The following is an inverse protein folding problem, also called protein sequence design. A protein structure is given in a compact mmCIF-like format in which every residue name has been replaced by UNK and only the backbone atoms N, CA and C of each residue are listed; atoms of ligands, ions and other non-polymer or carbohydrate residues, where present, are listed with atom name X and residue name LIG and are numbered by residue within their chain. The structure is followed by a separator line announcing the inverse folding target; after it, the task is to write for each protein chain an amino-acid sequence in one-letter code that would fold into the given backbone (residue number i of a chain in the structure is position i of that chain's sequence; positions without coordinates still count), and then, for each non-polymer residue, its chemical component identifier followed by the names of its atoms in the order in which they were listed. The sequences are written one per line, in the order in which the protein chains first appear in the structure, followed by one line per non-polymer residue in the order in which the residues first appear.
data_IF_143289819372
#
_entry.id   IF_143289819372
#
_cell.length_a   1.000
_cell.length_b   1.000
_cell.length_c   1.000
_cell.angle_alpha   90.00
_cell.angle_beta   90.00
_cell.angle_gamma   90.00
#
_symmetry.space_group_name_H-M   'P 1'
#
loop_
_entity.id
_entity.type
_entity.pdbx_description
1 polymer ?
#
# COMPACT_ATOMS: atom_id res chain seq x y z
N UNK A 1 0.21 17.80 0.20
CA UNK A 1 1.20 16.93 -0.31
C UNK A 1 1.95 17.64 -1.37
N UNK A 2 3.78 17.24 -0.63
CA UNK A 2 4.50 17.49 -1.98
C UNK A 2 4.51 16.55 -3.25
N UNK A 3 4.76 16.90 -4.34
CA UNK A 3 4.58 15.82 -5.05
C UNK A 3 6.19 15.66 -6.12
N UNK A 4 6.46 14.85 -6.52
CA UNK A 4 8.54 15.00 -6.94
C UNK A 4 7.89 13.94 -7.82
N UNK A 5 9.03 14.24 -9.08
CA UNK A 5 9.20 13.37 -10.19
C UNK A 5 8.22 13.00 -11.25
N UNK A 6 7.60 14.24 -11.52
CA UNK A 6 6.09 13.73 -12.42
C UNK A 6 6.18 12.70 -14.05
N UNK A 7 6.86 11.99 -14.06
CA UNK A 7 7.23 11.18 -15.72
C UNK A 7 5.93 9.99 -15.39
N UNK A 8 5.22 10.59 -15.48
CA UNK A 8 4.04 9.80 -15.60
C UNK A 8 3.51 9.12 -17.07
N UNK A 9 2.99 7.91 -16.82
CA UNK A 9 2.97 6.66 -18.04
C UNK A 9 1.61 6.05 -18.30
N UNK A 10 0.75 5.81 -16.96
CA UNK A 10 -0.81 5.46 -17.67
C UNK A 10 -1.48 6.25 -16.89
N UNK A 11 -2.57 5.95 -17.54
CA UNK A 11 -4.04 7.00 -16.78
C UNK A 11 -4.04 6.97 -15.43
N UNK A 12 -4.07 5.83 -14.54
CA UNK A 12 -4.37 5.42 -13.77
C UNK A 12 -3.16 6.24 -12.63
N UNK A 13 -1.72 6.38 -12.57
CA UNK A 13 -1.20 6.78 -12.09
C UNK A 13 -1.09 8.59 -12.18
N UNK A 14 -1.60 9.20 -13.71
CA UNK A 14 -1.90 10.48 -13.77
C UNK A 14 -3.29 11.07 -12.56
N UNK A 15 -4.12 9.85 -13.04
CA UNK A 15 -5.30 10.01 -11.78
C UNK A 15 -4.89 10.25 -10.21
N UNK A 16 -4.35 9.29 -9.84
CA UNK A 16 -3.64 9.29 -8.30
C UNK A 16 -3.02 10.04 -8.22
N UNK A 17 -1.82 10.71 -9.18
CA UNK A 17 -1.15 12.09 -8.23
C UNK A 17 -1.72 13.22 -8.60
N UNK A 18 -3.06 13.34 -9.46
CA UNK A 18 -3.54 14.60 -9.41
C UNK A 18 -4.22 14.86 -8.49
N UNK A 19 -4.93 13.45 -7.21
CA UNK A 19 -5.28 13.31 -6.08
C UNK A 19 -4.24 14.13 -5.37
N UNK A 20 -3.19 13.17 -5.18
CA UNK A 20 -2.34 14.06 -3.98
C UNK A 20 -2.11 15.32 -4.51
N UNK A 21 -2.08 16.30 -5.07
CA UNK A 21 -1.65 17.62 -5.48
C UNK A 21 -3.19 18.41 -4.73
N UNK A 22 -4.35 17.55 -4.89
CA UNK A 22 -5.46 18.14 -4.29
C UNK A 22 -5.42 17.86 -2.53
N UNK A 23 -4.71 17.45 -2.14
CA UNK A 23 -4.57 17.23 -0.33
C UNK A 23 -3.98 18.27 -0.06
N UNK A 24 -4.34 19.48 -0.28
CA UNK A 24 -4.22 20.43 0.44
C UNK A 24 -5.20 21.03 1.49
N UNK A 25 -4.82 22.14 2.44
CA UNK A 25 -6.28 22.81 3.21
C UNK A 25 -6.29 21.60 4.63
N UNK A 26 -7.43 21.69 5.41
CA UNK A 26 -7.69 20.84 6.06
C UNK A 26 -8.25 19.94 6.19
N UNK A 27 -7.86 19.17 5.00
CA UNK A 27 -8.02 17.49 5.10
C UNK A 27 -6.40 16.90 4.12
N UNK A 28 -5.49 18.04 4.32
CA UNK A 28 -3.91 17.35 3.83
C UNK A 28 -3.45 16.58 4.63
N UNK A 29 -3.35 15.52 3.87
CA UNK A 29 -2.12 14.44 4.51
C UNK A 29 -0.66 15.26 4.45
N UNK A 30 0.19 15.14 5.47
CA UNK A 30 1.17 16.04 5.84
C UNK A 30 1.91 15.11 4.79
N UNK A 31 3.25 15.30 3.86
CA UNK A 31 4.28 14.12 3.64
C UNK A 31 4.52 14.37 2.26
N UNK A 32 5.66 13.80 1.86
CA UNK A 32 6.41 13.76 0.09
C UNK A 32 5.70 12.48 -0.82
N UNK A 33 5.17 13.00 -1.93
CA UNK A 33 4.64 11.41 -3.10
C UNK A 33 6.40 11.83 -4.08
N UNK A 34 6.61 10.86 -4.57
CA UNK A 34 7.87 10.07 -5.49
C UNK A 34 7.23 9.69 -6.69
N UNK A 35 6.60 10.15 -7.71
CA UNK A 35 6.37 9.13 -8.65
C UNK A 35 7.14 8.32 -9.62
N UNK A 36 7.15 7.60 -10.07
CA UNK A 36 8.22 6.37 -10.74
C UNK A 36 9.31 7.01 -10.90
N UNK A 37 9.79 6.39 -9.41
CA UNK A 37 11.04 6.15 -8.75
C UNK A 37 11.81 4.66 -9.00
N UNK A 38 12.83 5.36 -9.24
CA UNK A 38 14.05 3.74 -9.74
C UNK A 38 14.48 3.68 -8.46
N UNK A 39 14.47 2.09 -7.79
CA UNK A 39 15.38 2.15 -6.47
C UNK A 39 15.85 0.77 -6.99
N UNK A 40 17.34 0.76 -7.03
CA UNK A 40 18.28 -0.45 -7.03
C UNK A 40 17.93 -0.70 -8.59
N UNK A 41 17.61 -0.22 -9.64
CA UNK A 41 17.19 -0.59 -10.91
C UNK A 41 15.85 -1.33 -11.41
N UNK A 42 15.18 -1.26 -10.66
CA UNK A 42 13.88 -1.25 -10.53
C UNK A 42 12.87 -0.23 -10.59
N UNK A 43 11.59 -0.03 -11.21
CA UNK A 43 11.02 1.19 -11.12
C UNK A 43 9.40 1.19 -9.96
N UNK A 44 9.38 1.76 -9.34
CA UNK A 44 8.66 1.74 -8.29
C UNK A 44 7.25 3.11 -8.80
N UNK A 45 5.86 2.33 -9.01
CA UNK A 45 4.80 4.06 -9.45
C UNK A 45 4.65 4.67 -8.51
N UNK A 46 5.22 4.41 -7.24
CA UNK A 46 5.05 5.66 -5.99
C UNK A 46 5.95 4.97 -4.50
N UNK A 47 6.34 6.17 -4.43
CA UNK A 47 6.74 6.29 -3.00
C UNK A 47 6.59 7.33 -2.31
N UNK A 48 5.52 6.90 -1.21
CA UNK A 48 5.30 8.17 -0.48
C UNK A 48 6.04 7.94 1.20
N UNK A 49 6.16 9.67 1.51
CA UNK A 49 7.20 9.69 2.35
C UNK A 49 5.96 10.45 3.53
N UNK A 50 5.33 10.02 4.68
CA UNK A 50 5.06 10.81 6.05
C UNK A 50 5.80 10.87 6.95
N UNK A 51 5.38 11.74 7.99
CA UNK A 51 5.87 12.03 9.43
C UNK A 51 5.74 10.56 10.06
N UNK A 52 4.85 9.67 9.56
CA UNK A 52 3.61 8.39 10.36
C UNK A 52 4.38 7.29 9.75
N UNK A 53 4.39 7.26 8.45
CA UNK A 53 4.57 5.90 7.65
C UNK A 53 5.59 5.98 6.29
N UNK A 54 6.29 5.28 5.90
CA UNK A 54 6.70 5.18 4.93
C UNK A 54 6.08 3.95 3.73
N UNK A 55 5.59 4.55 2.61
CA UNK A 55 4.51 3.57 1.44
C UNK A 55 4.87 3.08 0.05
N UNK A 56 5.22 2.22 -0.29
CA UNK A 56 5.45 2.07 -1.32
C UNK A 56 3.82 1.80 -2.07
N UNK A 57 3.81 2.50 -3.09
CA UNK A 57 2.44 1.77 -3.86
C UNK A 57 2.93 1.29 -5.64
N UNK A 58 2.25 0.10 -5.81
CA UNK A 58 1.48 -0.38 -7.05
C UNK A 58 0.35 0.40 -7.67
N UNK A 59 0.28 1.14 -8.67
CA UNK A 59 -0.90 1.38 -9.19
C UNK A 59 -1.11 1.14 -10.50
N UNK A 60 -2.32 0.80 -10.19
CA UNK A 60 -3.04 -0.75 -11.31
C UNK A 60 -4.37 0.16 -11.93
N UNK A 61 -4.34 0.32 -13.14
CA UNK A 61 -5.36 0.47 -14.29
C UNK A 61 -6.14 -0.59 -14.19
N UNK A 62 -7.63 -0.71 -14.25
CA UNK A 62 -8.64 -1.83 -14.66
C UNK A 62 -8.56 -2.06 -16.60
N UNK A 63 -8.79 -2.85 -16.55
CA UNK A 63 -9.18 -3.50 -17.86
C UNK A 63 -10.02 -2.51 -18.40
N UNK A 64 -10.36 -1.43 -19.62
CA UNK A 64 -11.61 -1.02 -19.41
C UNK A 64 -12.57 -1.29 -19.87
N UNK A 65 -12.96 -2.60 -20.10
CA UNK A 65 -14.12 -3.87 -20.03
C UNK A 65 -14.69 -3.78 -18.57
N UNK A 66 -14.05 -3.73 -17.38
CA UNK A 66 -14.18 -3.96 -16.01
C UNK A 66 -15.24 -2.39 -15.63
N UNK A 67 -16.16 -2.48 -16.22
CA UNK A 67 -17.10 -1.40 -15.44
C UNK A 67 -17.88 -1.78 -14.04
N UNK A 68 -18.35 -3.02 -13.97
CA UNK A 68 -19.23 -3.64 -12.62
C UNK A 68 -18.62 -4.99 -12.09
N UNK A 69 -18.69 -5.34 -10.45
CA UNK A 69 -18.34 -6.64 -9.94
C UNK A 69 -17.78 -6.37 -9.00
N UNK A 70 -17.20 -7.61 -8.41
CA UNK A 70 -16.21 -7.93 -7.45
C UNK A 70 -14.82 -8.36 -8.14
N UNK A 71 -14.10 -7.21 -7.64
CA UNK A 71 -12.63 -7.80 -7.56
C UNK A 71 -11.93 -8.86 -6.41
N UNK A 72 -12.07 -9.51 -6.87
CA UNK A 72 -10.93 -10.58 -6.11
C UNK A 72 -9.75 -10.58 -5.85
N UNK A 73 -8.87 -10.21 -5.30
CA UNK A 73 -7.18 -9.86 -4.87
C UNK A 73 -6.70 -11.16 -3.64
N UNK A 74 -6.72 -11.95 -4.17
CA UNK A 74 -5.43 -13.26 -3.53
C UNK A 74 -3.90 -13.18 -3.87
N UNK A 75 -3.26 -13.09 -3.26
CA UNK A 75 -1.66 -13.38 -2.84
C UNK A 75 -0.82 -14.70 -3.66
N UNK A 76 -1.66 -15.11 -4.45
CA UNK A 76 -1.25 -16.68 -4.88
C UNK A 76 -1.99 -17.39 -6.22
N UNK A 77 -2.82 -15.98 -6.85
CA UNK A 77 -3.86 -16.52 -7.79
C UNK A 77 -3.93 -15.30 -8.50
N UNK A 78 -4.11 -15.22 -10.21
CA UNK A 78 -4.44 -13.96 -10.51
C UNK A 78 -5.40 -13.73 -10.00
N UNK A 79 -5.42 -12.24 -10.48
CA UNK A 79 -6.95 -11.64 -9.85
C UNK A 79 -7.85 -11.40 -10.85
N UNK A 80 -9.05 -11.45 -9.99
CA UNK A 80 -10.58 -11.95 -11.00
C UNK A 80 -11.56 -10.68 -10.70
N UNK A 81 -12.16 -10.43 -11.40
CA UNK A 81 -13.81 -9.97 -11.35
C UNK A 81 -14.70 -10.74 -11.41
N UNK A 82 -15.36 -10.75 -10.85
CA UNK A 82 -16.93 -11.93 -11.06
C UNK A 82 -17.26 -11.25 -12.66
N UNK A 83 -17.86 -11.78 -13.28
CA UNK A 83 -18.75 -11.79 -14.81
C UNK A 83 -17.84 -11.32 -15.73
N UNK A 84 -16.46 -10.93 -15.52
CA UNK A 84 -15.44 -10.60 -16.81
C UNK A 84 -14.74 -12.09 -16.81
N UNK A 85 -14.56 -11.91 -18.12
CA UNK A 85 -13.17 -12.75 -18.59
C UNK A 85 -11.93 -12.43 -19.12
N UNK A 86 -11.08 -12.56 -18.37
CA UNK A 86 -9.77 -12.10 -18.51
C UNK A 86 -8.87 -11.36 -18.12
N UNK A 87 -8.03 -11.39 -17.46
CA UNK A 87 -7.04 -10.65 -16.99
C UNK A 87 -7.65 -8.98 -16.67
N UNK A 88 -8.19 -8.66 -15.63
CA UNK A 88 -8.66 -7.47 -14.72
C UNK A 88 -7.68 -6.68 -14.54
N UNK A 89 -6.40 -7.43 -14.23
CA UNK A 89 -5.25 -5.65 -13.94
C UNK A 89 -3.95 -6.56 -14.69
N UNK A 90 -3.24 -5.41 -15.67
CA UNK A 90 -1.85 -6.03 -15.92
C UNK A 90 -1.25 -6.30 -14.71
N UNK A 91 0.08 -7.27 -15.09
CA UNK A 91 0.97 -7.31 -14.41
C UNK A 91 2.31 -8.16 -15.04
N UNK A 92 3.33 -8.07 -14.63
CA UNK A 92 4.73 -8.07 -15.13
C UNK A 92 4.73 -9.95 -16.04
N UNK A 93 5.36 -9.91 -16.43
CA UNK A 93 5.48 -11.95 -16.93
C UNK A 93 6.09 -12.23 -16.14
N UNK A 94 6.48 -11.87 -15.30
CA UNK A 94 7.24 -13.40 -13.40
C UNK A 94 6.74 -13.16 -12.56
N UNK A 95 5.31 -11.46 -12.56
CA UNK A 95 4.62 -11.93 -11.15
C UNK A 95 3.55 -12.39 -11.37
N UNK A 96 2.74 -12.90 -10.17
CA UNK A 96 1.51 -13.09 -10.35
C UNK A 96 0.32 -12.67 -9.85
N UNK A 97 0.71 -11.39 -8.97
CA UNK A 97 -0.61 -10.11 -9.00
C UNK A 97 0.41 -9.11 -8.50
N UNK A 98 -0.37 -8.22 -8.51
CA UNK A 98 0.13 -6.90 -8.00
C UNK A 98 1.00 -6.76 -6.60
N UNK A 99 0.58 -7.80 -5.89
CA UNK A 99 1.51 -7.61 -4.66
C UNK A 99 2.81 -8.29 -4.63
N UNK A 100 3.09 -8.63 -5.64
CA UNK A 100 4.54 -9.48 -6.18
C UNK A 100 5.21 -7.92 -6.25
N UNK A 101 5.04 -7.33 -7.13
CA UNK A 101 5.36 -6.03 -7.80
C UNK A 101 5.96 -4.95 -6.55
N UNK A 102 4.84 -4.56 -5.81
CA UNK A 102 4.65 -3.64 -4.84
C UNK A 102 5.63 -4.81 -3.37
N UNK A 103 5.64 -5.67 -3.47
CA UNK A 103 6.71 -6.05 -2.44
C UNK A 103 8.49 -6.36 -2.37
N UNK A 104 8.44 -6.38 -3.88
CA UNK A 104 9.88 -6.28 -4.47
C UNK A 104 10.31 -4.61 -3.98
N UNK A 105 9.70 -3.75 -4.62
CA UNK A 105 9.48 -2.21 -3.97
C UNK A 105 9.85 -2.29 -2.43
N UNK A 106 8.82 -2.44 -1.45
CA UNK A 106 9.26 -2.63 0.01
C UNK A 106 10.51 -2.77 0.23
N UNK A 107 10.76 -3.84 -0.23
CA UNK A 107 12.26 -4.52 0.24
C UNK A 107 13.16 -4.18 0.00
N UNK A 108 13.49 -2.69 -1.30
CA UNK A 108 14.26 -2.15 -1.55
C UNK A 108 14.05 -0.93 -1.16
N UNK A 109 12.78 -0.21 -0.72
CA UNK A 109 12.79 1.02 -0.44
C UNK A 109 13.11 0.63 1.24
N UNK A 110 12.66 -0.74 1.69
CA UNK A 110 13.06 -0.52 3.11
C UNK A 110 14.35 -1.07 3.20
N UNK A 111 15.41 -1.38 2.39
CA UNK A 111 16.64 -1.36 2.75
C UNK A 111 17.44 0.48 2.47
N UNK A 112 16.46 1.21 1.56
CA UNK A 112 17.06 2.28 1.66
C UNK A 112 17.07 3.14 2.42
N UNK A 113 15.44 3.24 3.19
CA UNK A 113 15.46 3.54 4.71
C UNK A 113 16.23 3.40 5.66
N UNK A 114 16.80 1.54 5.35
CA UNK A 114 17.68 1.50 6.74
C UNK A 114 19.24 2.40 7.02
N UNK A 115 19.17 2.37 5.47
CA UNK A 115 20.49 3.32 4.98
C UNK A 115 20.45 4.70 5.98
N UNK A 116 19.19 5.22 5.13
CA UNK A 116 18.78 6.70 5.60
C UNK A 116 18.83 6.82 7.48
N UNK A 117 18.92 6.03 7.91
CA UNK A 117 18.43 6.31 9.45
C UNK A 117 17.04 6.10 9.64
N UNK A 118 16.38 5.63 8.66
CA UNK A 118 14.84 6.15 9.47
C UNK A 118 14.27 4.49 9.24
N UNK A 119 13.02 4.21 10.23
CA UNK A 119 12.26 2.83 10.20
C UNK A 119 12.61 2.17 9.71
N UNK A 120 12.58 0.50 10.11
CA UNK A 120 12.51 -0.48 8.88
C UNK A 120 11.30 -0.90 8.53
N UNK A 121 9.79 -0.52 8.57
CA UNK A 121 8.74 -0.68 8.55
C UNK A 121 8.48 -0.05 7.23
N UNK A 122 8.10 -0.44 6.09
CA UNK A 122 7.84 0.26 4.80
C UNK A 122 6.49 -0.70 4.58
N UNK A 123 5.51 -0.06 3.95
CA UNK A 123 4.00 -0.59 3.96
C UNK A 123 4.04 -0.96 2.44
N UNK A 124 3.59 -2.00 1.76
CA UNK A 124 3.03 -1.84 0.45
C UNK A 124 1.71 -1.21 0.48
N UNK A 125 1.23 -1.17 -0.45
CA UNK A 125 0.02 -0.69 -1.49
C UNK A 125 -0.65 -0.81 -2.70
N UNK A 126 -1.23 -1.16 -3.03
CA UNK A 126 -1.74 -1.82 -4.46
C UNK A 126 -2.80 -0.54 -4.38
N UNK A 127 -2.73 -0.07 -5.56
CA UNK A 127 -3.87 0.85 -5.63
C UNK A 127 -4.15 0.88 -7.17
N UNK A 128 -5.52 0.41 -7.27
CA UNK A 128 -6.39 -0.06 -8.19
C UNK A 128 -7.19 1.11 -8.40
N UNK A 129 -7.43 1.30 -9.69
CA UNK A 129 -8.33 2.60 -10.14
C UNK A 129 -8.73 1.92 -11.95
N UNK A 130 -10.23 2.04 -10.93
CA UNK A 130 -10.98 1.57 -12.07
C UNK A 130 -11.60 2.47 -13.19
N UNK A 131 -11.89 2.12 -14.58
CA UNK A 131 -13.09 3.23 -15.29
C UNK A 131 -13.68 4.31 -14.39
N UNK A 132 -13.86 5.66 -15.16
CA UNK A 132 -14.85 6.44 -14.30
C UNK A 132 -16.00 5.92 -14.32
N UNK A 133 -17.14 5.97 -13.39
CA UNK A 133 -18.26 5.49 -13.75
C UNK A 133 -18.22 4.47 -12.87
N UNK A 134 -17.40 3.58 -12.30
CA UNK A 134 -17.61 1.57 -12.39
C UNK A 134 -18.06 1.74 -11.37
N UNK A 135 -19.03 0.34 -11.30
CA UNK A 135 -19.82 0.23 -10.20
C UNK A 135 -18.86 -1.50 -9.21
N UNK A 136 -17.54 -1.19 -9.13
CA UNK A 136 -16.65 -2.56 -8.55
C UNK A 136 -17.00 -2.39 -6.89
N UNK A 137 -17.08 -3.39 -6.60
CA UNK A 137 -16.21 -3.76 -5.06
C UNK A 137 -15.45 -4.73 -5.01
N UNK A 138 -14.36 -4.59 -3.75
CA UNK A 138 -13.06 -4.70 -3.53
C UNK A 138 -13.68 -6.21 -2.37
N UNK A 139 -12.67 -7.53 -2.91
CA UNK A 139 -12.79 -8.55 -1.78
C UNK A 139 -11.39 -9.05 -1.53
N UNK A 140 -11.36 -8.55 -0.87
CA UNK A 140 -9.68 -8.75 -0.05
C UNK A 140 -9.79 -10.19 0.34
N UNK A 141 -9.45 -11.39 -0.17
CA UNK A 141 -9.50 -13.01 0.09
C UNK A 141 -7.95 -13.32 0.85
N UNK A 142 -7.13 -12.64 0.62
CA UNK A 142 -6.04 -12.92 0.81
C UNK A 142 -4.86 -11.35 1.00
N UNK A 143 -4.08 -11.01 1.40
CA UNK A 143 -3.21 -10.05 1.40
C UNK A 143 -1.67 -10.56 2.05
N UNK A 144 -0.42 -10.11 1.27
CA UNK A 144 1.03 -10.79 2.05
C UNK A 144 0.65 -9.83 3.03
N UNK A 145 1.42 -9.96 4.42
CA UNK A 145 2.09 -9.07 5.53
C UNK A 145 2.46 -7.94 5.24
N UNK A 146 2.25 -6.85 5.71
CA UNK A 146 2.26 -6.05 5.42
C UNK A 146 2.05 -4.90 3.79
N UNK A 147 1.49 -5.57 3.43
CA UNK A 147 0.65 -5.38 1.88
C UNK A 147 -0.64 -4.92 2.19
N UNK A 148 -1.16 -3.61 1.42
CA UNK A 148 -2.66 -3.67 1.42
C UNK A 148 -2.78 -3.89 0.17
N UNK A 149 -4.91 -3.41 -0.10
CA UNK A 149 -4.69 -3.19 -1.85
C UNK A 149 -6.12 -2.16 -1.57
N UNK A 150 -6.11 -1.32 -2.31
CA UNK A 150 -7.49 -0.15 -1.96
C UNK A 150 -7.95 -0.13 -3.63
N UNK A 151 -9.58 0.10 -3.83
CA UNK A 151 -10.39 0.47 -4.95
C UNK A 151 -10.77 1.34 -4.87
N UNK A 152 -10.17 2.50 -5.59
CA UNK A 152 -9.92 4.14 -5.56
C UNK A 152 -10.40 4.43 -7.03
N UNK A 153 -12.01 4.44 -6.84
CA UNK A 153 -12.42 5.32 -7.99
C UNK A 153 -12.63 6.54 -7.75
N UNK A 154 -12.12 7.01 -6.47
CA UNK A 154 -12.03 8.52 -6.53
C UNK A 154 -10.94 8.74 -5.60
N UNK A 155 -10.42 9.88 -4.88
CA UNK A 155 -9.06 10.20 -3.67
C UNK A 155 -9.97 9.71 -2.38
N UNK A 156 -11.05 9.30 -2.14
CA UNK A 156 -11.44 9.24 -0.87
C UNK A 156 -10.75 8.12 0.09
N UNK A 157 -10.81 6.86 -0.42
CA UNK A 157 -10.36 5.53 -0.03
C UNK A 157 -9.00 5.82 -0.07
N UNK A 158 -7.93 6.25 -0.77
CA UNK A 158 -6.72 6.70 -0.50
C UNK A 158 -6.48 7.54 0.93
N UNK A 159 -6.47 8.64 0.61
CA UNK A 159 -6.75 9.80 1.66
C UNK A 159 -7.09 9.25 2.92
N UNK A 160 -8.67 8.58 3.36
CA UNK A 160 -8.92 7.78 4.33
C UNK A 160 -7.75 6.86 5.16
N UNK A 161 -6.79 6.21 4.03
CA UNK A 161 -5.96 4.99 4.05
C UNK A 161 -5.07 5.72 5.52
N UNK A 162 -4.63 6.94 4.38
CA UNK A 162 -3.37 7.65 5.20
C UNK A 162 -3.69 7.91 6.44
N UNK A 163 -4.92 8.58 6.75
CA UNK A 163 -5.35 9.36 8.26
C UNK A 163 -5.37 8.30 9.26
N UNK A 164 -5.88 7.06 8.78
CA UNK A 164 -5.67 5.56 9.60
C UNK A 164 -4.27 4.93 9.84
N UNK A 165 -3.48 5.59 8.94
CA UNK A 165 -2.11 5.44 9.04
C UNK A 165 -1.22 5.84 10.49
N UNK A 166 -1.75 6.98 9.87
CA UNK A 166 -1.39 8.43 10.95
C UNK A 166 -2.04 8.12 12.18
N UNK A 167 -3.01 7.70 12.57
CA UNK A 167 -3.64 7.69 13.91
C UNK A 167 -3.39 7.05 14.50
N UNK A 168 -2.21 5.75 13.96
CA UNK A 168 -2.02 4.38 14.67
C UNK A 168 -0.67 4.54 14.43
N UNK A 169 0.09 5.10 14.00
CA UNK A 169 1.82 5.37 13.96
C UNK A 169 2.01 6.67 15.72
N UNK A 170 3.22 6.37 16.08
CA UNK A 170 4.28 7.31 16.39
C UNK A 170 4.92 7.67 15.30
N UNK A 171 5.17 9.67 15.15
CA UNK A 171 6.11 9.92 14.44
C UNK A 171 7.58 9.21 14.18
N UNK A 172 7.50 8.71 13.42
CA UNK A 172 8.68 7.54 12.53
C UNK A 172 9.96 8.26 11.81
N UNK A 173 9.64 9.57 11.30
CA UNK A 173 10.18 10.03 10.32
C UNK A 173 10.54 11.39 10.89
N UNK A 174 11.90 11.90 10.97
CA UNK A 174 12.32 13.48 10.70
C UNK A 174 12.74 14.27 9.51
N UNK A 175 12.29 15.10 9.34
CA UNK A 175 12.68 15.89 8.34
C UNK A 175 14.22 15.82 7.60
N UNK A 176 15.20 15.83 8.64
CA UNK A 176 16.44 15.19 7.82
C UNK A 176 16.40 13.77 7.24
N UNK A 177 15.87 12.65 8.36
CA UNK A 177 16.02 11.22 8.10
C UNK A 177 15.19 11.36 6.49
N UNK A 178 14.04 11.96 6.38
CA UNK A 178 13.18 11.98 5.28
C UNK A 178 13.71 12.66 4.63
N UNK A 179 14.80 13.11 4.14
CA UNK A 179 15.31 13.74 2.93
C UNK A 179 16.84 13.15 2.85
N UNK A 180 17.39 12.00 4.20
CA UNK A 180 18.22 11.11 3.35
C UNK A 180 17.72 10.08 3.16
N UNK A 181 16.33 9.73 3.04
CA UNK A 181 15.87 8.94 2.19
C UNK A 181 15.52 9.09 0.70
N UNK A 182 15.47 10.53 0.88
CA UNK A 182 14.92 11.21 -0.66
C UNK A 182 16.37 11.13 -1.47
N UNK A 183 17.12 11.63 -0.94
CA UNK A 183 18.41 11.31 -1.11
C UNK A 183 19.16 9.90 -2.16
N UNK A 184 18.65 9.48 -0.79
CA UNK A 184 19.19 7.99 -1.20
C UNK A 184 18.25 7.19 -2.64
N UNK A 185 17.05 7.55 -2.87
CA UNK A 185 15.98 7.73 -3.89
C UNK A 185 16.63 7.87 -5.21
N UNK A 186 17.71 9.68 -5.22
CA UNK A 186 18.54 10.07 -6.41
C UNK A 186 17.42 10.93 -6.54
N UNK A 187 16.41 11.68 -5.82
CA UNK A 187 15.78 12.44 -5.66
C UNK A 187 15.98 14.28 -4.96
N UNK A 188 17.28 14.51 -4.18
CA UNK A 188 17.37 14.79 -3.04
C UNK A 188 17.41 16.33 -3.44
N UNK A 189 17.90 16.99 -5.01
CA UNK A 189 17.82 18.01 -5.39
C UNK A 189 16.36 18.60 -5.54
N UNK A 190 15.07 17.96 -5.44
CA UNK A 190 13.58 18.80 -5.68
C UNK A 190 13.56 18.61 -4.46
N UNK A 191 13.53 18.99 -3.25
CA UNK A 191 13.30 19.47 -2.09
C UNK A 191 14.47 19.76 -1.11
N UNK A 192 14.24 20.10 0.50
CA UNK A 192 15.48 20.46 1.30
C UNK A 192 14.87 20.29 2.73
N UNK A 193 15.34 19.77 3.61
CA UNK A 193 15.20 19.80 4.50
C UNK A 193 14.27 20.47 5.32
N UNK A 194 14.38 22.00 5.16
CA UNK A 194 13.34 22.74 5.88
C UNK A 194 12.11 22.86 4.56
N UNK A 195 11.96 22.33 3.78
CA UNK A 195 10.89 22.19 2.66
C UNK A 195 9.95 20.87 3.27
N UNK A 196 10.93 19.64 3.90
CA UNK A 196 10.15 19.10 4.40
C UNK A 196 9.25 19.11 5.68
N UNK A 197 10.36 20.20 6.68
CA UNK A 197 9.51 20.70 7.62
C UNK A 197 8.51 21.27 7.04
N UNK A 198 8.31 22.61 6.25
CA UNK A 198 6.87 22.62 6.18
C UNK A 198 5.84 21.87 5.43
N UNK A 199 6.51 20.47 5.14
CA UNK A 199 5.48 19.42 4.65
C UNK A 199 5.14 18.91 5.75
N UNK A 200 5.49 19.25 6.61
CA UNK A 200 4.48 18.37 8.64
C UNK A 200 5.76 17.50 9.25
N UNK A 201 7.04 16.88 8.36
CA UNK A 201 8.28 16.51 9.14
C UNK A 201 9.10 17.34 10.62
N UNK A 202 8.53 16.61 11.20
CA UNK A 202 9.28 17.08 12.95
C UNK A 202 11.11 17.21 12.56
N UNK A 203 11.28 18.70 12.98
CA UNK A 203 13.31 18.97 12.87
C UNK A 203 14.09 17.81 14.05
N UNK A 204 12.97 17.33 14.60
CA UNK A 204 14.05 16.51 16.02
C UNK A 204 12.88 15.31 16.00
N UNK A 205 13.60 14.23 16.44
CA UNK A 205 13.33 12.80 16.70
C UNK A 205 12.17 13.28 18.22
N UNK A 206 11.20 12.91 18.46
CA UNK A 206 10.31 13.05 19.79
C UNK A 206 11.14 12.25 20.69
N UNK A 207 11.62 13.21 21.65
CA UNK A 207 12.15 12.44 22.98
C UNK A 207 11.59 11.30 23.37
N UNK A 208 12.53 10.05 23.45
CA UNK A 208 11.46 8.89 24.34
C UNK A 208 11.00 9.44 25.57
N UNK A 209 9.67 9.07 26.14
CA UNK A 209 9.28 9.31 27.35
C UNK A 209 10.44 8.61 28.14
N UNK A 210 10.62 9.61 28.96
CA UNK A 210 11.75 9.51 30.76
C UNK A 210 10.93 8.48 31.13
N UNK A 211 11.90 7.34 31.11
CA UNK A 211 11.41 5.86 31.67
C UNK A 211 11.50 6.22 33.63
N UNK A 212 10.11 6.53 33.44
CA UNK A 212 9.56 6.84 34.97
C UNK A 212 10.59 5.37 35.72
N UNK A 213 11.22 6.16 36.40
CA UNK A 213 12.58 5.27 37.53
C UNK A 213 11.35 4.01 38.16
N UNK A 214 12.15 2.95 37.70
CA UNK A 214 11.25 2.00 38.23
C UNK A 214 11.48 2.33 39.74
N UNK A 215 10.59 1.84 40.24
CA UNK A 215 10.36 1.66 42.04
C UNK A 215 11.54 1.15 42.21
N UNK A 216 12.71 1.71 43.40
CA UNK A 216 13.85 0.71 43.99
C UNK A 216 13.32 -0.68 44.38
N UNK A 217 13.70 -1.29 43.67
CA UNK A 217 13.21 -2.99 44.72
C UNK A 217 14.17 -2.37 46.01
N UNK A 218 13.19 -3.07 46.82
CA UNK A 218 13.22 -2.86 48.50
C UNK A 218 14.52 -3.61 48.66
N UNK A 219 15.42 -3.50 49.65
CA UNK A 219 16.46 -4.09 49.94
C UNK A 219 16.45 -5.58 50.48
N UNK A 220 16.95 -6.34 50.07
CA UNK A 220 17.28 -7.50 49.93
C UNK A 220 17.61 -7.95 51.43
N UNK A 221 16.39 -7.59 52.07
CA UNK A 221 16.76 -8.79 53.20
C UNK A 221 18.27 -9.86 53.41
N UNK A 222 18.94 -9.75 54.75
CA UNK A 222 20.08 -10.47 54.63
C UNK A 222 19.49 -12.20 54.91
N UNK A 223 19.94 -12.87 53.44
CA UNK A 223 19.36 -14.46 54.40
C UNK A 223 20.37 -14.80 54.87
N UNK A 224 19.49 -16.04 56.06
CA UNK A 224 20.06 -16.38 57.07
C UNK A 224 21.34 -17.88 56.02
N UNK A 225 22.13 -17.88 56.98
CA UNK A 225 22.87 -19.14 56.72
C UNK A 225 22.13 -20.23 56.58
N UNK A 226 22.12 -20.83 55.90
CA UNK A 226 21.66 -22.31 55.22
C UNK A 226 22.50 -23.30 55.31
N UNK A 227 22.12 -24.12 56.18
CA UNK A 227 22.95 -25.50 56.74
C UNK A 227 22.92 -26.43 55.13
N UNK A 228 24.37 -26.77 55.11
CA UNK A 228 24.87 -27.80 53.57
C UNK A 228 24.43 -29.17 54.18
N UNK A 229 23.52 -29.95 53.79
CA UNK A 229 23.55 -31.09 53.43
C UNK A 229 24.40 -31.78 52.89
N UNK A 230 25.00 -33.12 53.23
CA UNK A 230 26.14 -33.67 52.53
C UNK A 230 25.34 -34.15 51.08
N UNK A 231 26.13 -33.41 49.92
CA UNK A 231 25.87 -34.08 48.50
C UNK A 231 26.64 -35.73 48.83
N UNK A 232 25.76 -36.27 48.10
CA UNK A 232 25.69 -37.60 47.99
C UNK A 232 25.59 -37.68 46.17
N UNK A 233 26.93 -38.36 45.28
CA UNK A 233 26.98 -38.41 44.48
C UNK A 233 26.21 -39.61 43.85
N UNK A 234 25.31 -39.33 43.29
CA UNK A 234 24.45 -40.38 42.66
C UNK A 234 25.11 -40.40 40.72
N UNK A 235 25.35 -41.86 40.72
CA UNK A 235 26.06 -42.01 39.50
C UNK A 235 25.47 -41.72 37.76
N UNK A 236 26.21 -40.86 37.63
CA UNK A 236 25.57 -40.61 35.78
C UNK A 236 24.73 -41.96 35.34
N UNK A 237 23.78 -41.82 34.72
CA UNK A 237 23.31 -42.70 33.32
C UNK A 237 23.89 -42.70 32.40
N UNK A 238 24.55 -44.01 32.21
CA UNK A 238 25.28 -44.10 30.95
C UNK A 238 24.79 -43.36 29.50
N UNK A 239 24.83 -42.64 28.81
CA UNK A 239 24.54 -42.60 27.16
C UNK A 239 24.67 -43.46 26.70
N UNK A 240 23.69 -44.27 25.82
CA UNK A 240 24.07 -44.84 25.18
C UNK A 240 24.63 -44.46 23.55
N UNK A 241 25.69 -45.11 23.61
CA UNK A 241 26.75 -44.79 22.50
C UNK A 241 26.05 -45.12 21.14
N UNK A 242 25.06 -44.15 20.17
CA UNK A 242 24.46 -44.69 18.82
C UNK A 242 25.60 -45.09 17.83
N UNK A 243 25.62 -46.05 17.43
CA UNK A 243 25.67 -46.63 16.09
C UNK A 243 26.23 -45.70 15.44
N UNK A 244 27.40 -45.63 14.50
CA UNK A 244 27.86 -44.74 13.09
C UNK A 244 26.86 -44.94 11.98
N UNK A 245 25.32 -44.27 12.07
CA UNK A 245 25.34 -44.09 10.97
C UNK A 245 25.87 -44.91 9.22
N UNK A 246 25.95 -45.44 8.82
CA UNK A 246 26.54 -45.88 7.41
C UNK A 246 25.65 -45.15 6.62
N UNK A 247 26.20 -43.81 6.20
CA UNK A 247 25.95 -42.96 5.09
C UNK A 247 25.95 -43.67 3.81
N UNK A 248 24.46 -44.16 2.96
CA UNK A 248 24.35 -44.35 1.85
C UNK A 248 25.50 -43.65 0.98
N UNK A 249 26.08 -44.11 0.19
CA UNK A 249 26.79 -44.08 -1.10
C UNK A 249 26.06 -43.04 -1.80
N UNK A 250 26.60 -41.71 -2.16
CA UNK A 250 25.79 -40.97 -2.85
C UNK A 250 26.14 -42.16 -4.47
N UNK A 251 25.35 -41.94 -5.35
CA UNK A 251 25.68 -42.77 -6.96
C UNK A 251 26.61 -41.64 -7.64
N UNK A 252 27.46 -42.03 -8.38
CA UNK A 252 27.92 -41.72 -9.17
C UNK A 252 27.63 -40.51 -9.78
N UNK A 253 28.03 -39.46 -10.02
CA UNK A 253 28.00 -38.20 -10.60
C UNK A 253 27.57 -38.73 -12.23
N UNK A 254 26.26 -38.52 -12.59
CA UNK A 254 25.44 -38.90 -13.97
C UNK A 254 26.45 -37.90 -15.14
N UNK A 255 27.05 -38.96 -16.44
CA UNK A 255 27.66 -37.79 -17.11
C UNK A 255 27.38 -36.64 -17.41
N UNK A 256 27.80 -35.73 -17.65
CA UNK A 256 27.03 -34.17 -18.05
C UNK A 256 26.85 -34.71 -19.20
N UNK A 257 25.55 -34.74 -20.03
CA UNK A 257 25.40 -34.45 -22.06
C UNK A 257 26.24 -33.49 -22.00
N UNK A 258 27.49 -33.92 -23.43
CA UNK A 258 28.57 -32.76 -24.19
C UNK A 258 27.49 -31.58 -24.39
N UNK A 259 27.61 -30.53 -24.17
CA UNK A 259 27.40 -29.06 -24.76
C UNK A 259 27.43 -29.30 -26.25
N UNK A 260 26.74 -29.31 -26.97
CA UNK A 260 27.11 -29.29 -28.59
C UNK A 260 28.16 -28.27 -29.05
N UNK A 261 28.85 -28.60 -29.25
CA UNK A 261 30.16 -27.26 -29.69
C UNK A 261 29.70 -26.42 -30.89
N UNK A 262 29.56 -25.19 -30.32
CA UNK A 262 28.76 -23.84 -31.28
C UNK A 262 29.90 -24.14 -32.49
N UNK A 263 28.84 -24.40 -33.38
CA UNK A 263 28.65 -24.71 -34.58
C UNK A 263 29.64 -22.81 -35.23
N UNK A 264 30.72 -23.63 -35.99
CA UNK A 264 31.27 -22.06 -36.87
C UNK A 264 30.16 -20.51 -37.09
N UNK A 265 30.08 -19.48 -36.81
CA UNK A 265 29.57 -18.86 -37.19
C UNK A 265 29.30 -18.44 -38.68
N UNK A 266 28.04 -19.00 -38.99
CA UNK A 266 27.62 -18.59 -40.81
C UNK A 266 28.19 -17.05 -40.54
N UNK A 267 28.28 -16.95 -42.13
CA UNK A 267 28.74 -15.79 -42.74
C UNK A 267 27.47 -14.54 -43.01
N UNK A 268 27.27 -13.38 -42.31
CA UNK A 268 26.29 -12.31 -42.21
C UNK A 268 25.81 -12.81 -44.04
N UNK A 269 24.29 -12.87 -43.87
CA UNK A 269 23.82 -12.71 -45.62
C UNK A 269 24.25 -11.43 -45.63
N UNK A 270 23.88 -11.26 -47.06
CA UNK A 270 24.32 -9.87 -47.56
C UNK A 270 22.74 -8.87 -47.22
N UNK A 271 23.13 -7.87 -46.23
CA UNK A 271 21.79 -7.23 -46.23
C UNK A 271 21.19 -6.77 -47.40
N UNK A 272 19.83 -6.48 -47.06
CA UNK A 272 18.66 -5.83 -48.42
C UNK A 272 19.15 -5.01 -48.98
N UNK A 273 19.47 -4.94 -50.12
CA UNK A 273 19.46 -3.55 -51.09
C UNK A 273 18.10 -2.86 -50.41
N UNK A 274 18.37 -2.15 -49.62
CA UNK A 274 17.48 -0.57 -49.36
C UNK A 274 16.96 -0.34 -50.75
N UNK A 275 15.87 -0.67 -51.31
CA UNK A 275 14.94 0.22 -52.19
C UNK A 275 15.13 1.39 -52.04
N UNK A 276 15.20 2.45 -52.97
CA UNK A 276 14.90 4.15 -52.51
C UNK A 276 13.95 4.65 -52.37
N UNK A 277 13.79 4.73 -50.98
CA UNK A 277 12.35 5.53 -50.42
C UNK A 277 11.79 6.37 -50.99
N UNK A 278 11.31 6.35 -52.09
CA UNK A 278 10.58 7.83 -53.04
C UNK A 278 10.67 9.04 -52.42
N UNK A 279 11.37 10.10 -52.59
CA UNK A 279 11.19 11.41 -52.14
C UNK A 279 9.83 12.06 -51.79
N UNK A 280 9.32 12.83 -51.16
CA UNK A 280 8.53 13.24 -50.79
C UNK A 280 8.30 14.61 -51.66
N UNK A 281 6.97 14.10 -52.34
CA UNK A 281 7.13 15.26 -53.26
C UNK A 281 6.71 16.59 -52.87
N UNK A 282 7.39 17.79 -53.19
CA UNK A 282 6.90 19.07 -52.95
C UNK A 282 5.79 19.42 -52.60
N UNK A 283 5.55 19.90 -51.37
CA UNK A 283 3.98 20.57 -50.98
C UNK A 283 3.47 21.39 -52.15
N UNK A 284 2.97 20.82 -53.13
CA UNK A 284 2.15 21.84 -53.81
C UNK A 284 1.22 23.40 -53.01
N UNK A 285 1.90 24.17 -53.36
CA UNK A 285 1.72 25.91 -53.31
C UNK A 285 -0.35 25.82 -53.00
N UNK A 286 -0.82 26.05 -51.88
CA UNK A 286 -2.34 26.47 -51.48
C UNK A 286 -2.64 27.54 -52.00
N UNK A 287 -4.14 27.31 -52.86
CA UNK A 287 -4.63 28.33 -53.43
C UNK A 287 -4.88 29.14 -52.78
N UNK A 288 -5.09 30.63 -52.98
CA UNK A 288 -5.33 31.39 -52.25
C UNK A 288 -6.73 31.96 -51.29
N UNK A 289 -6.31 31.82 -50.17
CA UNK A 289 -7.38 32.09 -49.52
C UNK A 289 -8.35 33.25 -49.73
N UNK A 290 -9.81 33.66 -50.09
CA UNK A 290 -9.95 35.08 -50.36
C UNK A 290 -10.09 35.51 -48.71
N UNK A 291 -10.12 37.23 -49.36
CA UNK A 291 -9.85 38.17 -48.48
C UNK A 291 -10.63 37.78 -47.12
N UNK A 292 -10.35 38.33 -46.29
CA UNK A 292 -10.92 38.32 -45.28
C UNK A 292 -12.01 39.94 -45.52
N UNK A 293 -13.25 39.86 -44.98
CA UNK A 293 -14.33 41.10 -45.03
C UNK A 293 -13.61 42.44 -44.14
N UNK A 294 -13.74 43.48 -44.73
CA UNK A 294 -13.14 44.37 -44.07
C UNK A 294 -14.00 44.69 -42.80
N UNK A 295 -13.27 44.97 -41.58
CA UNK A 295 -14.10 45.12 -40.35
C UNK A 295 -14.83 46.54 -40.09
N UNK A 296 -16.54 45.98 -39.87
CA UNK A 296 -17.70 47.11 -39.70
C UNK A 296 -17.33 47.93 -38.66
N UNK A 297 -17.03 49.67 -39.09
CA UNK A 297 -16.64 50.28 -38.25
C UNK A 297 -17.95 50.17 -36.41
N UNK A 298 -16.94 49.77 -35.49
CA UNK A 298 -18.09 49.40 -34.26
C UNK A 298 -18.88 50.65 -33.53
N UNK A 299 -19.90 50.32 -33.57
CA UNK A 299 -20.89 51.32 -33.44
C UNK A 299 -20.52 51.52 -31.42
N UNK A 300 -21.16 53.10 -31.39
CA UNK A 300 -20.35 53.44 -29.98
C UNK A 300 -20.40 52.64 -28.96
N UNK A 301 -20.08 52.31 -28.14
CA UNK A 301 -20.05 51.41 -26.55
C UNK A 301 -21.18 52.28 -25.94
N UNK A 302 -22.06 51.91 -25.20
CA UNK A 302 -22.63 52.61 -24.30
C UNK A 302 -22.00 53.36 -22.78
N UNK A 303 -21.96 54.01 -21.88
CA UNK A 303 -21.30 54.34 -21.43
C UNK A 303 -20.88 53.64 -20.20
N UNK A 304 -20.02 53.53 -19.52
CA UNK A 304 -19.72 52.50 -18.48
C UNK A 304 -20.41 53.11 -17.32
N UNK A 305 -21.16 51.84 -16.47
CA UNK A 305 -22.35 52.14 -15.40
C UNK A 305 -20.75 53.01 -14.01
N UNK A 306 -20.97 54.05 -14.24
CA UNK A 306 -20.50 54.49 -13.03
C UNK A 306 -20.81 53.77 -11.48
N UNK A 307 -19.68 52.92 -10.58
CA UNK A 307 -19.78 52.16 -9.29
C UNK A 307 -19.85 53.71 -8.46
N UNK A 308 -21.20 53.69 -7.90
CA UNK A 308 -22.12 54.14 -7.07
C UNK A 308 -22.67 52.98 -6.08
N UNK A 309 -21.32 52.61 -4.70
CA UNK A 309 -21.85 52.55 -3.61
C UNK A 309 -22.67 51.22 -3.70
N UNK A 310 -21.95 50.32 -3.05
CA UNK A 310 -22.42 48.91 -2.75
C UNK A 310 -21.44 48.50 -1.64
N UNK A 311 -21.50 49.19 -0.64
CA UNK A 311 -20.29 49.35 0.38
C UNK A 311 -21.29 49.26 1.91
N UNK A 312 -22.91 49.22 1.70
CA UNK A 312 -23.86 48.81 3.25
C UNK A 312 -24.55 47.94 3.22
N UNK A 313 -24.25 46.60 2.55
CA UNK A 313 -25.20 45.40 2.58
C UNK A 313 -24.26 44.43 3.54
N UNK A 314 -22.84 44.69 4.10
CA UNK A 314 -22.05 43.64 4.44
C UNK A 314 -22.21 43.20 6.05
N UNK A 315 -22.87 44.16 6.59
CA UNK A 315 -23.13 43.45 8.48
C UNK A 315 -24.22 42.60 8.21
N UNK A 316 -25.09 42.45 8.25
CA UNK A 316 -26.41 41.66 8.53
C UNK A 316 -26.21 40.18 7.93
N UNK A 317 -25.29 40.10 7.11
CA UNK A 317 -24.94 38.41 6.53
C UNK A 317 -24.55 37.26 8.02
N UNK A 318 -23.11 38.47 8.44
CA UNK A 318 -22.17 37.96 9.41
C UNK A 318 -23.09 37.52 10.68
N UNK A 319 -24.34 38.59 11.04
CA UNK A 319 -24.48 38.15 12.13
C UNK A 319 -25.66 37.39 12.59
N UNK A 320 -26.17 36.53 10.94
CA UNK A 320 -26.96 35.21 10.80
C UNK A 320 -26.77 33.81 11.20
N UNK A 321 -25.21 34.11 10.48
CA UNK A 321 -24.02 33.01 10.58
C UNK A 321 -23.90 32.74 12.40
N UNK A 322 -23.54 33.85 13.03
CA UNK A 322 -22.98 33.64 14.08
C UNK A 322 -24.63 33.01 15.34
N UNK A 323 -25.59 33.23 14.80
CA UNK A 323 -27.07 33.22 15.54
C UNK A 323 -27.31 31.28 15.53
N UNK A 324 -26.61 30.75 13.89
CA UNK A 324 -26.74 29.42 13.61
C UNK A 324 -25.91 28.71 14.55
N UNK A 325 -24.95 29.26 14.67
CA UNK A 325 -23.77 28.47 15.88
C UNK A 325 -23.87 28.44 17.40
N UNK A 326 -24.34 29.61 17.73
CA UNK A 326 -24.35 29.57 18.82
C UNK A 326 -25.95 29.01 19.21
N UNK A 327 -26.81 28.09 18.71
CA UNK A 327 -28.25 27.42 18.50
C UNK A 327 -27.41 25.92 18.42
N UNK A 328 -26.78 25.51 18.02
CA UNK A 328 -26.40 23.90 17.73
C UNK A 328 -25.53 24.05 18.90
N UNK A 329 -24.50 24.94 19.36
CA UNK A 329 -23.74 25.07 20.57
C UNK A 329 -24.73 25.20 22.26
N UNK A 330 -25.83 25.27 21.62
CA UNK A 330 -26.76 25.37 23.40
C UNK A 330 -27.26 24.07 22.84
N UNK A 331 -28.01 23.38 21.81
CA UNK A 331 -28.35 22.22 21.32
C UNK A 331 -27.48 21.31 22.23
N UNK A 332 -25.60 20.91 22.00
CA UNK A 332 -24.94 19.96 22.29
C UNK A 332 -24.82 20.03 23.68
N UNK A 333 -24.86 21.44 24.18
CA UNK A 333 -24.54 21.36 25.94
C UNK A 333 -26.24 20.97 26.54
N UNK A 334 -27.50 21.66 25.50
CA UNK A 334 -28.42 20.68 27.12
C UNK A 334 -28.08 19.40 26.77
N UNK A 335 -27.93 18.75 25.19
CA UNK A 335 -28.18 17.15 25.48
C UNK A 335 -26.41 16.97 26.40
N UNK A 336 -25.74 17.23 26.50
CA UNK A 336 -24.88 17.23 27.80
C UNK A 336 -25.18 17.21 28.87
N UNK A 337 -25.84 18.08 29.30
CA UNK A 337 -26.24 18.11 31.07
C UNK A 337 -27.68 17.27 31.12
N UNK A 338 -28.77 16.75 29.88
CA UNK A 338 -29.43 15.77 30.04
C UNK A 338 -28.96 14.15 30.42
N UNK A 339 -27.33 14.29 29.91
CA UNK A 339 -26.97 13.37 29.59
C UNK A 339 -25.96 12.72 30.82
N UNK A 340 -25.90 13.60 32.32
CA UNK A 340 -24.96 13.39 33.35
C UNK A 340 -26.19 12.93 34.77
N UNK A 341 -26.77 11.96 34.07
CA UNK A 341 -27.65 11.03 35.19
C UNK A 341 -26.87 9.97 35.50
N UNK A 342 -26.05 9.90 36.86
CA UNK A 342 -25.77 9.49 37.86
C UNK A 342 -25.51 8.01 37.70
N UNK A 343 -24.54 7.19 36.63
CA UNK A 343 -24.13 5.74 36.69
C UNK A 343 -23.14 5.90 38.04
N UNK A 344 -23.50 5.60 39.15
CA UNK A 344 -22.08 5.55 40.16
C UNK A 344 -21.08 4.17 39.95
N UNK A 345 -19.90 3.86 39.91
CA UNK A 345 -19.45 3.36 39.78
C UNK A 345 -19.44 2.15 40.61
N UNK A 346 -19.31 1.04 40.47
CA UNK A 346 -19.80 -0.05 41.38
C UNK A 346 -18.45 -0.73 41.50
N UNK A 347 -18.14 -0.61 43.05
CA UNK A 347 -16.83 -1.20 43.87
C UNK A 347 -17.14 -2.74 43.63
N UNK A 348 -16.04 -3.71 42.84
CA UNK A 348 -16.18 -5.10 43.30
C UNK A 348 -15.10 -5.34 43.56
N UNK A 349 -14.35 -5.22 44.70
CA UNK A 349 -13.18 -6.03 45.59
C UNK A 349 -14.11 -7.10 46.24
N UNK A 350 -13.58 -8.52 45.67
CA UNK A 350 -13.33 -9.42 46.33
C UNK A 350 -14.34 -10.60 46.40
N UNK A 351 -14.43 -11.94 46.37
CA UNK A 351 -14.55 -13.18 47.28
C UNK A 351 -15.96 -13.82 47.01
N UNK A 352 -15.72 -15.10 46.61
CA UNK A 352 -16.55 -16.31 47.21
C UNK A 352 -17.48 -16.34 45.75
N UNK A 353 -17.76 -17.52 45.09
CA UNK A 353 -17.62 -19.08 45.47
C UNK A 353 -17.62 -19.66 44.65
N UNK A 354 -16.78 -21.01 44.56
CA UNK A 354 -16.21 -22.00 43.49
C UNK A 354 -17.87 -22.80 43.85
N UNK A 355 -18.72 -23.17 43.20
CA UNK A 355 -19.73 -23.87 42.51
C UNK A 355 -20.16 -24.41 41.48
N UNK A 356 -18.89 -25.35 40.90
CA UNK A 356 -19.45 -26.41 40.22
C UNK A 356 -20.78 -26.61 39.38
N UNK A 357 -20.45 -26.12 38.34
CA UNK A 357 -21.89 -26.11 37.80
C UNK A 357 -21.74 -27.71 36.71
N UNK A 358 -22.20 -28.55 36.31
CA UNK A 358 -22.37 -29.52 35.67
C UNK A 358 -23.00 -29.46 34.69
N UNK A 359 -21.80 -29.08 33.63
CA UNK A 359 -23.05 -28.70 31.80
C UNK A 359 -23.03 -30.28 31.39
N UNK A 360 -23.82 -30.61 31.37
CA UNK A 360 -24.81 -31.57 30.65
C UNK A 360 -24.02 -30.98 29.04
N UNK A 361 -23.23 -32.23 28.65
CA UNK A 361 -22.94 -32.28 27.29
C UNK A 361 -24.14 -32.68 26.53
N UNK A 362 -25.00 -32.00 25.88
CA UNK A 362 -25.49 -32.24 25.06
C UNK A 362 -25.28 -33.11 23.68
N UNK A 363 -25.24 -34.49 23.47
CA UNK A 363 -24.94 -35.35 21.98
C UNK A 363 -25.44 -34.21 20.95
N UNK A 364 -24.20 -34.07 20.16
CA UNK A 364 -24.39 -33.53 18.55
C UNK A 364 -25.58 -33.96 18.00
N UNK A 365 -26.71 -33.87 17.13
CA UNK A 365 -27.27 -34.52 16.05
C UNK A 365 -26.56 -35.27 15.28
N UNK A 366 -26.79 -36.50 14.77
CA UNK A 366 -26.39 -37.40 14.00
C UNK A 366 -26.04 -36.71 12.75
N UNK A 367 -25.30 -36.66 12.17
CA UNK A 367 -24.46 -36.39 10.86
C UNK A 367 -25.20 -37.09 9.82
N UNK A 368 -25.43 -36.21 8.61
CA UNK A 368 -26.18 -36.76 7.04
C UNK A 368 -25.24 -37.94 6.46
N UNK A 369 -25.72 -38.79 6.07
CA UNK A 369 -24.81 -39.92 5.55
C UNK A 369 -24.21 -39.23 4.62
N UNK A 370 -22.83 -39.37 4.27
CA UNK A 370 -21.32 -39.01 3.45
C UNK A 370 -22.02 -39.63 2.16
N UNK A 371 -22.30 -38.75 0.81
CA UNK A 371 -22.02 -39.31 0.01
C UNK A 371 -21.59 -40.39 -0.13
N UNK A 372 -21.45 -41.50 -0.35
CA UNK A 372 -20.37 -42.50 -1.41
C UNK A 372 -19.50 -42.08 -2.37
N UNK A 373 -18.62 -41.89 -2.08
CA UNK A 373 -17.34 -41.30 -3.14
C UNK A 373 -16.79 -42.28 -3.49
N UNK A 374 -17.40 -42.69 -4.98
CA UNK A 374 -16.98 -43.69 -5.73
C UNK A 374 -15.25 -43.90 -5.59
N UNK A 375 -14.20 -44.50 -5.31
CA UNK A 375 -12.53 -44.02 -5.82
C UNK A 375 -12.68 -44.06 -7.31
N UNK A 376 -11.81 -43.07 -7.69
CA UNK A 376 -11.79 -42.26 -8.94
C UNK A 376 -10.94 -43.78 -9.40
N UNK A 377 -11.04 -44.22 -10.63
CA UNK A 377 -10.64 -45.02 -11.45
C UNK A 377 -9.11 -44.83 -11.40
N UNK A 378 -8.33 -45.92 -11.21
CA UNK A 378 -6.81 -45.35 -11.73
C UNK A 378 -6.17 -44.80 -13.30
N UNK A 379 -5.62 -43.99 -13.71
CA UNK A 379 -5.21 -43.55 -14.33
C UNK A 379 -5.42 -44.83 -15.37
N UNK A 380 -5.42 -44.54 -16.69
CA UNK A 380 -5.15 -45.28 -17.98
C UNK A 380 -3.51 -44.75 -18.32
N UNK A 381 -2.74 -45.55 -18.28
CA UNK A 381 -1.68 -45.24 -19.13
C UNK A 381 -1.86 -45.22 -20.42
N UNK A 382 -1.61 -43.93 -20.71
CA UNK A 382 -1.48 -43.66 -22.32
C UNK A 382 -0.39 -44.32 -23.02
N UNK A 383 -0.17 -44.52 -24.18
CA UNK A 383 1.11 -44.99 -24.75
C UNK A 383 0.85 -43.91 -25.71
N UNK A 384 2.47 -43.55 -25.90
CA UNK A 384 2.60 -42.29 -27.50
C UNK A 384 1.89 -43.27 -28.70
N UNK A 385 1.13 -42.39 -29.31
CA UNK A 385 0.27 -42.95 -30.87
C UNK A 385 -0.88 -43.17 -30.80
N UNK A 386 -1.69 -43.64 -29.59
CA UNK A 386 -3.26 -43.66 -29.53
C UNK A 386 -4.06 -42.91 -29.68
N UNK A 387 -4.67 -42.54 -30.97
CA UNK A 387 -6.09 -41.16 -31.38
C UNK A 387 -6.49 -41.51 -30.42
N UNK A 388 -7.32 -40.50 -29.35
CA UNK A 388 -8.90 -40.17 -28.67
C UNK A 388 -8.28 -40.63 -27.18
N UNK A 389 -6.63 -40.76 -26.81
CA UNK A 389 -6.01 -40.88 -25.10
C UNK A 389 -6.15 -39.27 -24.59
#
# INVERSE_FOLDING_TARGET
MLVIADKLRSGAEKRVVSWLRKWQDDYRVPGVAIANCFVSGQEVDLVIITPYTTVVCEIKGLNPGVTSGVLHCTSNSRWKVSGFEGDPVGVRQNDTTPYDQVRDGVFKVKNAAARAGGPAFVTGLVVVVPPRGSNLRLDKKSAPQGCDVLLCNTQNPLRAWFHRAHHRAAVVWTAEQAYALIEALEHGDSTSVAGLAAEGFPMEAPSPPAATPSPAAPPAEPAAPATTPPIEVAPLPAIPTRPPASRPALPPPAPRPDSPRPAPAEPPLPLPRETPVPEPAEPTPAPPIPAAPLPIPAAPLPPAPTAVDDRRRRPVQTAAAFAAIGVLAAGIWLVAQLGNGRTEPRDTTGQHQNSAVTEQTGAPPPAPPAPKTTPPSPPTACFPFQPDC
#
